data_IF_607352498205
#
_entry.id   IF_607352498205
#
_cell.length_a   1.000
_cell.length_b   1.000
_cell.length_c   1.000
_cell.angle_alpha   90.00
_cell.angle_beta   90.00
_cell.angle_gamma   90.00
#
_symmetry.space_group_name_H-M   'P 1'
#
loop_
_entity.id
_entity.type
_entity.pdbx_description
1 polymer ?
#
# COMPACT_ATOMS: atom_id res chain seq x y z
N UNK A 1 -22.88 4.61 2.69
CA UNK A 1 -22.06 3.88 3.73
C UNK A 1 -21.24 2.79 2.96
N UNK A 2 -19.90 3.12 2.88
CA UNK A 2 -18.99 1.85 2.90
C UNK A 2 -19.48 0.19 2.99
N UNK A 3 -19.09 -0.28 2.12
CA UNK A 3 -19.86 -2.11 2.27
C UNK A 3 -18.70 -2.53 2.98
N UNK A 4 -19.30 -3.06 4.26
CA UNK A 4 -18.61 -4.21 4.64
C UNK A 4 -18.16 -5.25 4.46
N UNK A 5 -16.89 -5.33 4.69
CA UNK A 5 -16.65 -6.88 3.63
C UNK A 5 -17.15 -8.14 4.49
N UNK A 6 -17.35 -9.64 4.18
CA UNK A 6 -16.82 -11.08 4.84
C UNK A 6 -15.59 -11.00 5.67
N UNK A 7 -14.39 -10.09 5.54
CA UNK A 7 -13.35 -10.62 5.28
C UNK A 7 -13.01 -9.84 6.77
N UNK A 8 -12.52 -10.25 8.22
CA UNK A 8 -12.00 -9.78 9.65
C UNK A 8 -10.49 -9.59 9.28
N UNK A 9 -9.73 -8.84 10.01
CA UNK A 9 -8.15 -8.75 9.82
C UNK A 9 -8.33 -8.71 11.49
N UNK A 10 -7.50 -9.50 12.28
CA UNK A 10 -7.01 -9.98 13.76
C UNK A 10 -5.45 -9.51 13.84
N UNK A 11 -5.45 -8.47 14.62
CA UNK A 11 -4.32 -7.81 15.21
C UNK A 11 -4.00 -7.88 15.96
N UNK A 12 -2.81 -7.30 16.81
CA UNK A 12 -2.52 -7.50 18.53
C UNK A 12 -1.19 -6.28 18.42
N UNK A 13 -1.15 -5.72 19.30
CA UNK A 13 -0.11 -4.54 20.00
C UNK A 13 0.77 -4.92 21.09
N UNK A 14 0.12 -6.38 21.62
CA UNK A 14 0.83 -6.77 22.98
C UNK A 14 1.49 -7.92 22.86
N UNK A 15 0.70 -9.09 21.81
CA UNK A 15 1.09 -10.69 21.40
C UNK A 15 1.70 -10.99 20.21
N UNK A 16 2.26 -12.08 20.15
CA UNK A 16 2.46 -12.62 18.91
C UNK A 16 0.90 -13.14 18.65
N UNK A 17 0.41 -12.56 17.62
CA UNK A 17 -0.89 -13.56 17.11
C UNK A 17 -0.72 -14.63 16.88
N UNK A 18 0.48 -15.10 15.96
CA UNK A 18 0.48 -16.14 15.59
C UNK A 18 0.42 -17.24 16.40
N UNK A 19 0.97 -17.09 17.74
CA UNK A 19 0.87 -17.79 18.80
C UNK A 19 -0.65 -18.46 19.53
N UNK A 20 -1.55 -17.43 18.78
CA UNK A 20 -2.44 -17.55 19.97
C UNK A 20 -3.81 -18.34 18.20
N UNK A 21 -3.24 -18.47 17.00
CA UNK A 21 -3.85 -18.83 16.15
C UNK A 21 -5.11 -20.36 16.62
N UNK A 22 -4.31 -21.47 17.31
CA UNK A 22 -4.56 -22.50 17.14
C UNK A 22 -5.80 -22.52 18.37
N UNK A 23 -5.40 -21.27 19.88
CA UNK A 23 -6.61 -21.31 20.68
C UNK A 23 -7.79 -20.17 20.21
N UNK A 24 -7.39 -19.49 19.03
CA UNK A 24 -8.56 -18.59 18.49
C UNK A 24 -9.04 -19.62 17.42
N UNK A 25 -8.83 -20.56 16.58
CA UNK A 25 -9.65 -21.51 16.13
C UNK A 25 -10.39 -22.30 16.87
N UNK A 26 -9.99 -22.67 17.77
CA UNK A 26 -10.63 -23.25 19.16
C UNK A 26 -12.32 -22.95 19.35
N UNK A 27 -11.23 -21.88 20.03
CA UNK A 27 -12.39 -20.73 20.47
C UNK A 27 -13.57 -20.54 19.28
N UNK A 28 -13.22 -19.82 18.18
CA UNK A 28 -14.10 -19.67 16.98
C UNK A 28 -15.09 -20.77 16.77
N UNK A 29 -14.70 -21.98 16.85
CA UNK A 29 -15.33 -23.46 16.38
C UNK A 29 -16.33 -23.88 17.92
N UNK A 30 -15.87 -23.51 19.01
CA UNK A 30 -16.67 -23.66 20.44
C UNK A 30 -18.25 -23.15 20.44
N UNK A 31 -17.49 -20.98 20.11
CA UNK A 31 -18.34 -20.45 20.61
C UNK A 31 -19.33 -19.65 19.27
N UNK A 32 -18.56 -19.74 18.83
CA UNK A 32 -19.13 -18.74 17.46
C UNK A 32 -19.90 -19.64 16.60
N UNK A 33 -19.13 -20.48 15.43
CA UNK A 33 -19.40 -21.49 14.94
C UNK A 33 -20.48 -22.39 15.27
N UNK A 34 -20.93 -22.84 16.29
CA UNK A 34 -21.65 -23.30 16.97
C UNK A 34 -23.18 -22.62 16.19
N UNK A 35 -23.32 -21.16 16.05
CA UNK A 35 -25.02 -20.70 15.87
C UNK A 35 -24.75 -20.22 14.56
N UNK A 36 -24.05 -20.42 13.69
CA UNK A 36 -23.42 -20.05 12.19
C UNK A 36 -23.64 -21.34 11.67
N UNK A 37 -24.74 -21.74 10.11
CA UNK A 37 -24.45 -22.69 9.63
C UNK A 37 -23.38 -22.68 8.18
N UNK A 38 -22.04 -23.13 9.18
CA UNK A 38 -21.20 -23.94 8.03
C UNK A 38 -20.90 -24.98 7.39
N UNK A 39 -21.52 -24.66 5.95
CA UNK A 39 -21.01 -25.97 5.16
C UNK A 39 -19.26 -26.83 4.64
N UNK A 40 -19.64 -27.52 4.28
CA UNK A 40 -17.88 -27.88 3.43
C UNK A 40 -17.70 -27.38 1.96
N UNK A 41 -18.97 -26.75 1.13
CA UNK A 41 -19.12 -25.89 0.68
C UNK A 41 -18.42 -24.55 0.80
N UNK A 42 -18.82 -24.03 1.55
CA UNK A 42 -18.44 -22.53 2.50
C UNK A 42 -17.98 -22.48 3.38
N UNK A 43 -16.92 -23.03 3.93
CA UNK A 43 -16.34 -22.76 5.31
C UNK A 43 -15.89 -21.43 4.98
N UNK A 44 -15.52 -21.01 6.58
CA UNK A 44 -15.26 -19.98 7.57
C UNK A 44 -13.67 -20.40 7.24
N UNK A 45 -12.57 -19.61 6.21
CA UNK A 45 -10.97 -20.00 6.37
C UNK A 45 -10.50 -18.54 7.31
N UNK A 46 -9.40 -19.20 7.62
CA UNK A 46 -8.16 -18.42 8.50
C UNK A 46 -6.86 -18.58 7.89
N UNK A 47 -6.91 -17.50 7.31
CA UNK A 47 -5.33 -16.96 6.49
C UNK A 47 -4.00 -16.68 7.80
N UNK A 48 -3.21 -17.25 7.67
CA UNK A 48 -2.43 -16.91 8.55
C UNK A 48 -1.17 -15.78 7.71
N UNK A 49 -1.01 -14.81 8.26
CA UNK A 49 -0.07 -13.95 7.30
C UNK A 49 1.11 -13.26 8.50
N UNK A 50 2.09 -14.25 8.10
CA UNK A 50 3.44 -14.67 9.03
C UNK A 50 4.48 -13.20 9.08
N UNK A 51 4.70 -12.78 8.11
CA UNK A 51 5.49 -11.66 7.92
C UNK A 51 4.76 -10.51 8.54
N UNK A 52 3.46 -10.62 8.14
CA UNK A 52 2.71 -9.29 8.60
C UNK A 52 2.22 -9.06 10.46
N UNK A 53 2.29 -10.46 10.91
CA UNK A 53 2.18 -10.98 12.30
C UNK A 53 0.59 -10.52 12.36
N UNK A 54 -0.40 -11.35 10.92
CA UNK A 54 -1.96 -10.84 10.94
C UNK A 54 -2.32 -12.30 11.37
N UNK A 55 -3.74 -12.39 10.98
CA UNK A 55 -4.42 -13.14 10.66
C UNK A 55 -5.68 -12.63 10.06
N UNK A 56 -6.40 -13.20 8.90
CA UNK A 56 -7.48 -13.04 8.59
C UNK A 56 -8.20 -14.15 8.58
N UNK A 57 -9.53 -13.61 9.11
CA UNK A 57 -10.64 -14.72 8.70
C UNK A 57 -11.69 -14.28 7.62
N UNK A 58 -11.85 -15.27 6.81
CA UNK A 58 -12.61 -15.07 5.54
C UNK A 58 -14.26 -15.67 5.86
N UNK A 59 -15.16 -15.51 5.53
CA UNK A 59 -16.49 -15.85 6.32
C UNK A 59 -17.17 -16.11 5.27
N UNK A 60 -17.84 -17.07 5.03
CA UNK A 60 -18.30 -17.17 3.51
C UNK A 60 -20.02 -16.53 3.47
N UNK A 61 -20.05 -15.62 4.38
CA UNK A 61 -21.34 -14.94 4.35
C UNK A 61 -20.99 -13.56 5.03
N UNK A 62 -21.68 -12.37 4.94
CA UNK A 62 -21.65 -11.10 5.49
C UNK A 62 -22.13 -11.12 6.94
N UNK A 63 -23.53 -11.97 7.22
CA UNK A 63 -23.86 -12.31 8.40
C UNK A 63 -22.86 -12.76 9.20
N UNK A 64 -22.11 -14.08 9.13
CA UNK A 64 -21.39 -14.59 9.55
C UNK A 64 -20.12 -14.04 10.36
N UNK A 65 -19.70 -12.91 9.28
CA UNK A 65 -18.35 -12.11 9.57
C UNK A 65 -19.23 -11.11 10.55
N UNK A 66 -20.04 -10.64 10.36
CA UNK A 66 -20.71 -9.63 11.64
C UNK A 66 -20.55 -10.67 13.08
N UNK A 67 -21.90 -11.69 12.98
CA UNK A 67 -21.63 -12.28 14.29
C UNK A 67 -20.34 -12.82 14.73
N UNK A 68 -18.90 -13.31 14.48
CA UNK A 68 -17.84 -13.21 14.53
C UNK A 68 -17.47 -12.09 14.84
N UNK A 69 -17.57 -11.26 14.39
CA UNK A 69 -16.80 -9.65 15.11
C UNK A 69 -17.72 -9.04 16.02
N UNK A 70 -18.80 -9.22 16.43
CA UNK A 70 -19.31 -9.10 17.78
C UNK A 70 -18.84 -9.90 18.79
N UNK A 71 -19.10 -11.01 18.43
CA UNK A 71 -18.40 -12.12 19.50
C UNK A 71 -17.06 -11.96 20.17
N UNK A 72 -16.44 -11.33 19.06
CA UNK A 72 -14.91 -10.47 19.36
C UNK A 72 -15.06 -9.40 19.75
N UNK A 73 -15.55 -8.54 19.70
CA UNK A 73 -15.69 -7.20 20.73
C UNK A 73 -16.37 -7.51 21.79
N UNK A 74 -17.64 -8.41 21.80
CA UNK A 74 -18.34 -8.54 23.11
C UNK A 74 -17.39 -9.42 24.32
N UNK A 75 -15.97 -9.42 24.20
CA UNK A 75 -14.74 -9.73 25.19
C UNK A 75 -15.03 -11.05 25.11
N UNK A 76 -15.28 -12.04 24.16
CA UNK A 76 -15.10 -13.41 24.67
C UNK A 76 -13.90 -14.25 24.46
N UNK A 77 -13.15 -13.80 23.77
CA UNK A 77 -11.96 -14.12 23.69
C UNK A 77 -10.81 -13.78 24.88
N UNK A 78 -9.89 -14.88 25.11
CA UNK A 78 -8.97 -14.80 26.26
C UNK A 78 -7.47 -14.09 26.05
N UNK A 79 -8.18 -13.00 24.49
CA UNK A 79 -6.90 -12.60 24.10
C UNK A 79 -7.11 -10.91 23.72
N UNK A 80 -6.07 -10.69 23.72
CA UNK A 80 -5.78 -8.67 23.68
C UNK A 80 -5.51 -8.68 22.31
N UNK A 81 -6.51 -9.05 21.59
CA UNK A 81 -6.26 -8.41 19.81
C UNK A 81 -6.96 -7.58 19.43
N UNK A 82 -6.29 -6.70 18.70
CA UNK A 82 -7.83 -5.83 17.54
C UNK A 82 -8.67 -6.53 16.91
N UNK A 83 -8.80 -5.70 16.37
CA UNK A 83 -10.09 -6.40 14.94
C UNK A 83 -10.34 -5.44 14.35
N UNK A 84 -10.73 -5.71 12.88
CA UNK A 84 -11.29 -4.72 11.93
C UNK A 84 -11.94 -5.33 10.97
N UNK A 85 -12.53 -4.80 10.07
CA UNK A 85 -13.29 -5.14 8.40
C UNK A 85 -11.57 -5.00 7.55
N UNK A 86 -11.46 -5.56 6.86
CA UNK A 86 -10.93 -5.60 5.19
C UNK A 86 -11.67 -4.26 4.69
N UNK A 87 -10.73 -3.28 4.36
CA UNK A 87 -11.29 -2.04 3.82
C UNK A 87 -12.31 -2.49 2.63
N UNK A 88 -12.17 -3.55 2.11
CA UNK A 88 -13.47 -3.72 0.39
C UNK A 88 -13.27 -5.17 -0.09
N UNK A 89 -14.17 -5.86 -0.31
CA UNK A 89 -14.42 -7.23 -0.91
C UNK A 89 -14.05 -6.47 -2.22
N UNK A 90 -13.15 -6.97 -3.01
CA UNK A 90 -13.05 -6.84 -4.32
C UNK A 90 -14.51 -7.64 -5.27
N UNK A 91 -15.16 -8.46 -4.56
CA UNK A 91 -15.87 -9.31 -5.18
C UNK A 91 -16.98 -8.79 -5.56
N UNK A 92 -17.42 -7.41 -5.19
CA UNK A 92 -18.89 -7.23 -5.09
C UNK A 92 -19.18 -5.89 -5.94
N UNK A 93 -18.45 -5.73 -7.35
CA UNK A 93 -19.03 -4.36 -7.94
C UNK A 93 -19.38 -5.65 -9.78
N UNK A 94 -20.58 -5.82 -9.61
CA UNK A 94 -20.92 -6.21 -11.19
C UNK A 94 -20.48 -5.05 -12.49
N UNK A 95 -20.02 -4.23 -11.70
CA UNK A 95 -18.93 -3.73 -13.09
C UNK A 95 -17.48 -2.92 -12.43
N UNK A 96 -16.52 -3.57 -12.02
CA UNK A 96 -15.29 -2.94 -12.43
C UNK A 96 -15.21 -1.36 -13.18
N UNK A 97 -15.11 0.05 -12.66
CA UNK A 97 -14.95 0.90 -13.36
C UNK A 97 -13.70 1.40 -13.55
N UNK A 98 -13.33 -0.07 -14.34
CA UNK A 98 -11.80 0.62 -14.91
C UNK A 98 -12.01 1.44 -15.93
N UNK A 99 -10.64 2.13 -16.23
CA UNK A 99 -10.84 2.57 -17.16
C UNK A 99 -10.45 2.00 -18.70
N UNK A 100 -11.85 2.59 -19.22
CA UNK A 100 -11.94 1.53 -20.71
C UNK A 100 -10.29 1.89 -21.56
N UNK A 101 -9.57 0.81 -21.58
CA UNK A 101 -8.67 0.54 -22.54
C UNK A 101 -9.11 0.92 -23.80
N UNK A 102 -8.62 2.11 -24.16
CA UNK A 102 -9.10 2.63 -25.55
C UNK A 102 -9.07 1.59 -27.04
N UNK A 103 -9.77 1.21 -27.70
CA UNK A 103 -9.54 0.53 -28.54
C UNK A 103 -8.68 0.48 -29.15
N UNK A 104 -7.48 -0.45 -29.49
CA UNK A 104 -6.20 -0.48 -30.02
C UNK A 104 -6.65 0.19 -31.60
N UNK A 105 -5.94 1.34 -31.28
CA UNK A 105 -5.95 2.02 -32.48
C UNK A 105 -5.04 1.76 -33.10
N UNK A 106 -4.25 1.39 -34.31
CA UNK A 106 -3.20 1.29 -35.09
C UNK A 106 -2.72 2.42 -35.12
N UNK A 107 -1.98 2.82 -34.11
CA UNK A 107 -1.04 3.96 -34.29
C UNK A 107 0.63 3.80 -34.86
N UNK A 108 0.33 4.29 -35.90
CA UNK A 108 1.74 3.64 -36.91
C UNK A 108 2.53 5.02 -35.91
N UNK A 109 3.64 4.16 -35.25
CA UNK A 109 4.70 4.84 -34.36
C UNK A 109 5.61 5.52 -35.61
N UNK A 110 5.21 7.12 -36.25
CA UNK A 110 6.03 8.02 -36.68
C UNK A 110 7.49 7.66 -35.86
N UNK A 111 7.84 7.28 -36.75
CA UNK A 111 9.53 7.59 -36.20
C UNK A 111 10.41 8.89 -35.83
N UNK A 112 10.88 8.74 -34.24
CA UNK A 112 11.44 10.08 -34.07
C UNK A 112 11.83 10.91 -35.31
N UNK A 113 11.66 12.09 -35.26
CA UNK A 113 12.32 13.03 -36.13
C UNK A 113 13.81 12.69 -36.62
N UNK A 114 14.29 12.93 -37.68
CA UNK A 114 15.48 11.88 -38.12
C UNK A 114 16.36 12.47 -36.92
N UNK A 115 17.18 11.56 -37.06
CA UNK A 115 18.43 11.60 -36.27
C UNK A 115 18.92 13.17 -36.65
N UNK A 116 19.69 13.22 -35.21
CA UNK A 116 20.49 14.84 -35.43
C UNK A 116 21.47 15.12 -36.59
N UNK A 117 21.53 16.14 -37.52
CA UNK A 117 22.43 16.37 -38.39
C UNK A 117 23.70 16.03 -37.97
N UNK A 118 24.61 15.73 -38.90
CA UNK A 118 26.18 15.11 -39.00
C UNK A 118 26.92 16.07 -37.99
N UNK A 119 26.64 17.04 -38.16
CA UNK A 119 27.14 18.20 -37.42
C UNK A 119 26.84 18.65 -35.98
N UNK A 120 25.86 17.71 -35.52
CA UNK A 120 25.27 17.99 -34.23
C UNK A 120 26.11 17.39 -32.87
N UNK A 121 26.66 18.51 -32.31
CA UNK A 121 27.62 18.18 -31.60
C UNK A 121 26.94 17.97 -30.13
N UNK A 122 26.98 16.33 -29.68
CA UNK A 122 26.57 15.59 -28.65
C UNK A 122 27.25 16.46 -27.19
N UNK A 123 28.32 16.42 -27.35
CA UNK A 123 29.18 16.74 -26.38
C UNK A 123 28.84 18.47 -25.78
N UNK A 124 28.18 19.28 -26.41
CA UNK A 124 27.17 20.15 -25.63
C UNK A 124 26.22 20.16 -24.86
N UNK A 125 26.00 19.14 -25.06
CA UNK A 125 24.56 18.76 -24.54
C UNK A 125 24.06 17.71 -23.24
N UNK A 126 25.55 17.24 -23.13
CA UNK A 126 26.06 16.43 -21.66
C UNK A 126 26.71 17.58 -21.09
N UNK A 127 26.49 18.77 -20.38
CA UNK A 127 26.90 19.30 -19.47
C UNK A 127 26.98 17.83 -18.17
N UNK A 128 28.25 17.73 -18.06
CA UNK A 128 28.14 17.02 -16.69
C UNK A 128 27.53 17.13 -15.49
N UNK A 129 26.54 16.24 -14.53
CA UNK A 129 26.14 17.01 -13.27
C UNK A 129 26.88 17.57 -12.74
N UNK A 130 26.37 19.14 -12.62
CA UNK A 130 27.50 19.67 -11.40
C UNK A 130 27.80 19.11 -10.39
N UNK A 131 28.96 18.94 -9.85
CA UNK A 131 29.48 17.45 -8.85
C UNK A 131 28.84 18.35 -7.93
N UNK A 132 28.35 17.24 -7.42
CA UNK A 132 27.30 17.90 -5.91
C UNK A 132 28.40 17.97 -5.37
N UNK A 133 28.08 19.19 -4.53
CA UNK A 133 28.65 19.31 -3.46
C UNK A 133 28.96 18.24 -2.73
N UNK A 134 30.33 17.63 -2.20
CA UNK A 134 30.63 16.54 -1.89
C UNK A 134 30.67 17.24 -0.23
N UNK A 135 29.59 17.28 0.44
CA UNK A 135 29.44 17.23 1.66
C UNK A 135 29.74 15.72 1.98
N UNK A 136 31.26 15.74 1.95
CA UNK A 136 31.71 14.19 2.62
C UNK A 136 30.59 13.69 4.06
N UNK A 137 29.64 12.72 3.71
CA UNK A 137 29.36 11.93 4.23
C UNK A 137 30.41 11.35 4.51
N UNK A 138 30.95 11.00 6.05
CA UNK A 138 32.02 10.08 6.16
C UNK A 138 31.52 8.62 5.86
N UNK A 139 32.18 8.13 4.54
CA UNK A 139 32.68 6.60 4.38
C UNK A 139 32.19 5.40 5.71
N UNK A 140 31.23 5.59 6.58
CA UNK A 140 31.25 4.90 7.30
C UNK A 140 31.49 3.32 6.97
N UNK A 141 32.68 3.05 6.93
CA UNK A 141 33.45 1.72 7.12
C UNK A 141 32.73 0.92 8.00
N UNK A 142 31.84 -0.03 7.68
CA UNK A 142 30.93 -0.68 8.43
C UNK A 142 29.31 -0.92 7.86
N UNK A 143 29.17 0.07 7.38
CA UNK A 143 27.27 -0.27 7.19
C UNK A 143 27.16 -1.75 6.52
N UNK A 144 26.29 -2.23 7.36
CA UNK A 144 26.15 -3.57 7.54
C UNK A 144 24.97 -3.99 6.51
N UNK A 145 25.18 -4.37 5.26
CA UNK A 145 24.29 -4.73 4.29
C UNK A 145 23.14 -5.87 4.50
N UNK A 146 21.94 -5.94 5.18
CA UNK A 146 21.43 -6.72 5.00
C UNK A 146 21.27 -7.63 3.54
N UNK A 147 21.13 -8.71 3.03
CA UNK A 147 20.86 -9.61 1.93
C UNK A 147 19.96 -10.04 1.76
N UNK A 148 18.98 -9.72 1.36
CA UNK A 148 17.72 -10.26 1.56
C UNK A 148 17.41 -11.40 0.75
N UNK A 149 17.80 -11.50 -0.55
CA UNK A 149 17.74 -12.42 -1.34
C UNK A 149 18.82 -12.62 -2.15
N UNK A 150 19.85 -13.65 -2.51
CA UNK A 150 20.78 -13.73 -3.22
C UNK A 150 20.51 -15.30 -4.63
N UNK A 151 20.73 -14.51 -5.46
CA UNK A 151 20.48 -15.86 -6.44
C UNK A 151 21.91 -15.40 -8.11
N UNK A 152 22.16 -16.38 -8.52
CA UNK A 152 23.17 -16.19 -9.41
C UNK A 152 22.63 -15.44 -10.95
N UNK A 153 21.66 -14.51 -10.91
CA UNK A 153 21.02 -13.74 -11.70
C UNK A 153 20.83 -11.92 -11.46
N UNK A 154 20.71 -11.98 -9.83
CA UNK A 154 20.79 -10.46 -9.20
C UNK A 154 20.58 -10.95 -7.56
N UNK A 155 21.13 -10.21 -7.01
CA UNK A 155 21.08 -9.88 -4.93
C UNK A 155 20.20 -8.65 -4.67
N UNK A 156 19.39 -8.77 -3.70
CA UNK A 156 18.89 -7.75 -3.23
C UNK A 156 19.32 -7.39 -2.14
N UNK A 157 20.31 -6.37 -1.64
CA UNK A 157 20.50 -6.09 -0.57
C UNK A 157 19.77 -4.75 0.21
N UNK A 158 19.33 -4.59 1.55
CA UNK A 158 19.29 -3.38 2.31
C UNK A 158 20.59 -2.73 2.88
N UNK A 159 20.73 -1.33 2.49
CA UNK A 159 21.85 -0.57 3.49
C UNK A 159 20.59 -0.69 4.83
N UNK A 160 21.21 -1.01 6.25
CA UNK A 160 20.46 -0.44 7.20
C UNK A 160 21.27 0.83 7.50
N UNK A 161 20.33 1.76 7.51
CA UNK A 161 20.44 2.99 8.03
C UNK A 161 20.44 3.01 9.43
N UNK A 162 21.58 4.03 10.19
CA UNK A 162 21.97 3.88 11.58
C UNK A 162 20.54 4.36 12.09
N UNK A 163 19.89 3.78 13.26
CA UNK A 163 18.87 4.13 14.00
C UNK A 163 19.41 5.36 14.60
N UNK A 164 19.57 6.30 14.20
CA UNK A 164 20.03 7.41 14.98
C UNK A 164 19.47 7.85 16.20
N UNK A 165 20.75 7.68 17.93
CA UNK A 165 20.50 8.37 19.14
C UNK A 165 18.95 9.08 19.21
N UNK A 166 18.79 9.31 20.57
CA UNK A 166 17.93 10.29 20.94
C UNK A 166 18.34 11.90 20.75
N UNK A 167 16.88 12.89 20.51
CA UNK A 167 17.22 14.00 19.98
C UNK A 167 18.34 15.01 20.64
N UNK A 168 19.11 14.99 20.45
CA UNK A 168 19.87 16.80 20.61
C UNK A 168 18.97 17.73 19.36
N UNK A 169 19.12 19.01 20.07
CA UNK A 169 18.41 20.45 19.81
C UNK A 169 19.15 20.40 18.11
N UNK A 170 17.83 21.00 17.23
CA UNK A 170 18.03 20.82 16.02
C UNK A 170 17.64 21.99 15.68
N UNK A 171 18.90 22.87 15.15
CA UNK A 171 18.33 23.67 14.10
C UNK A 171 18.15 23.84 12.40
N UNK A 172 16.85 24.04 12.50
CA UNK A 172 15.66 23.58 11.68
C UNK A 172 16.26 24.87 10.31
N UNK A 173 17.47 24.45 10.23
CA UNK A 173 17.58 25.10 8.09
C UNK A 173 16.69 24.02 7.31
N UNK A 174 15.28 25.27 6.90
CA UNK A 174 14.21 24.65 6.51
C UNK A 174 15.15 24.41 4.87
N UNK A 175 14.72 23.27 4.64
CA UNK A 175 14.99 23.23 2.88
C UNK A 175 13.76 23.21 1.82
N UNK A 176 13.95 24.71 1.27
CA UNK A 176 13.38 24.85 0.34
C UNK A 176 13.30 23.91 -0.88
N UNK A 177 11.86 23.21 -0.82
CA UNK A 177 11.51 22.05 -2.07
C UNK A 177 11.00 23.07 -2.81
N UNK A 178 11.65 22.86 -4.45
CA UNK A 178 11.40 23.91 -5.34
C UNK A 178 9.53 23.44 -5.14
N UNK A 179 8.73 25.23 -5.84
CA UNK A 179 7.42 24.98 -5.97
C UNK A 179 6.89 23.91 -7.08
N UNK A 180 5.69 23.85 -6.79
CA UNK A 180 5.21 23.39 -8.19
C UNK A 180 4.88 24.17 -9.25
N UNK A 181 4.97 23.94 -10.32
CA UNK A 181 4.18 25.01 -11.61
C UNK A 181 3.26 25.56 -11.34
N UNK A 182 2.78 26.53 -11.78
CA UNK A 182 1.71 27.27 -11.49
C UNK A 182 0.90 26.89 -12.92
N UNK A 183 -0.30 26.49 -13.24
CA UNK A 183 -1.14 25.98 -14.36
C UNK A 183 -1.79 27.22 -14.65
N UNK A 184 -1.22 27.70 -15.79
CA UNK A 184 -2.02 29.48 -16.40
C UNK A 184 -3.62 29.22 -16.77
N UNK A 185 -4.22 29.30 -15.46
CA UNK A 185 -5.82 29.48 -16.41
C UNK A 185 -5.85 30.54 -17.74
N UNK A 186 -6.84 29.79 -18.55
CA UNK A 186 -6.70 30.84 -19.36
C UNK A 186 -7.48 31.73 -19.52
N UNK A 187 -7.52 32.86 -19.68
CA UNK A 187 -8.32 34.00 -19.49
C UNK A 187 -9.97 34.09 -20.14
N UNK A 188 -11.00 34.21 -19.33
CA UNK A 188 -12.28 34.76 -19.14
C UNK A 188 -13.27 34.79 -20.60
N UNK A 189 -13.38 33.54 -20.80
CA UNK A 189 -14.76 34.01 -21.58
C UNK A 189 -15.68 35.00 -20.58
N UNK A 190 -16.50 35.77 -21.41
CA UNK A 190 -17.49 36.76 -20.75
C UNK A 190 -19.18 36.17 -20.31
N UNK A 191 -19.08 36.53 -18.78
CA UNK A 191 -20.45 36.32 -18.68
C UNK A 191 -21.55 37.45 -19.08
N UNK A 192 -22.64 37.04 -19.65
CA UNK A 192 -23.63 37.53 -19.34
C UNK A 192 -25.11 36.36 -19.85
N UNK A 193 -25.60 36.00 -18.99
CA UNK A 193 -27.10 35.82 -18.94
C UNK A 193 -27.28 36.03 -17.90
N UNK A 194 -28.41 37.37 -17.37
CA UNK A 194 -29.39 37.55 -16.62
C UNK A 194 -30.30 37.10 -16.97
N UNK A 195 -31.80 36.13 -15.83
CA UNK A 195 -32.76 35.98 -15.66
C UNK A 195 -33.91 36.56 -16.49
N UNK A 196 -34.73 36.74 -17.29
CA UNK A 196 -36.21 37.55 -17.33
C UNK A 196 -36.96 37.57 -16.02
N UNK A 197 -37.86 38.86 -15.78
CA UNK A 197 -38.82 38.44 -14.99
C UNK A 197 -40.40 37.63 -15.38
#
# INVERSE_FOLDING_TARGET
MAGVTNTIIVTSNADNVLDKTEPLKRWLSDKVLTNIPITSRNPVEMVVLRDFQRVMIISPTREASQEILRALQNGGTPFCLAYAYSQTDTCDRDSPDYLTVPKSEKMFLISPPSSPPPEFDYARCEQPPPPSHVQGLPHAEGSEFLTLLDNKIASIALQLCDTEQPPGPRTSSYRRTARPPQSSRPPGGPSDLRPPL
#
